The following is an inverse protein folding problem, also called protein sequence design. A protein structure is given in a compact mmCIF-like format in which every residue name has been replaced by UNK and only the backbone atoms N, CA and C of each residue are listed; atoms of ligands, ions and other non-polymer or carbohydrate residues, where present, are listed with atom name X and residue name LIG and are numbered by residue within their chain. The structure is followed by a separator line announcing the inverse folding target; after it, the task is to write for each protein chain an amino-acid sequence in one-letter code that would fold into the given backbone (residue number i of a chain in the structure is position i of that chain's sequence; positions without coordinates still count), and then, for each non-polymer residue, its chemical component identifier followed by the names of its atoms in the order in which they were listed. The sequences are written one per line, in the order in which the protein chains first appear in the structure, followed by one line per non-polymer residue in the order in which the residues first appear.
data_IF_371814408902
#
_entry.id   IF_371814408902
#
_cell.length_a   1.000
_cell.length_b   1.000
_cell.length_c   1.000
_cell.angle_alpha   90.00
_cell.angle_beta   90.00
_cell.angle_gamma   90.00
#
_symmetry.space_group_name_H-M   'P 1'
#
loop_
_entity.id
_entity.type
_entity.pdbx_description
1 polymer ?
#
# COMPACT_ATOMS: atom_id res chain seq x y z
N UNK A 1 -0.21 20.44 -6.56
CA UNK A 1 -1.02 19.78 -6.36
C UNK A 1 -0.82 18.76 -5.40
N UNK A 2 -1.03 19.13 -4.11
CA UNK A 2 -0.96 17.79 -2.94
C UNK A 2 -2.10 16.75 -3.14
N UNK A 3 -1.67 15.56 -2.17
CA UNK A 3 -2.67 14.62 -2.27
C UNK A 3 -4.05 15.18 -1.62
N UNK A 4 -4.47 15.55 -2.33
CA UNK A 4 -5.49 16.16 -1.95
C UNK A 4 -6.29 14.82 -1.08
N UNK A 5 -6.95 14.94 0.20
CA UNK A 5 -7.62 14.56 0.77
C UNK A 5 -6.85 13.01 1.26
N UNK A 6 -5.79 12.35 1.05
CA UNK A 6 -5.21 11.49 2.06
C UNK A 6 -5.33 11.47 3.44
N UNK A 7 -5.73 10.63 3.90
CA UNK A 7 -5.52 10.54 5.77
C UNK A 7 -4.42 9.59 6.08
N UNK A 8 -3.82 9.61 7.16
CA UNK A 8 -3.50 8.72 8.31
C UNK A 8 -4.41 7.46 8.11
N UNK A 9 -4.27 6.31 8.35
CA UNK A 9 -4.64 4.85 8.58
C UNK A 9 -5.74 4.38 7.56
N UNK A 10 -5.37 5.22 5.98
CA UNK A 10 -6.29 4.68 4.90
C UNK A 10 -5.33 3.46 4.49
N UNK A 11 -6.23 2.40 3.82
CA UNK A 11 -5.66 1.44 3.60
C UNK A 11 -5.18 1.32 2.03
N UNK A 12 -4.13 0.56 2.05
CA UNK A 12 -3.03 0.69 0.78
C UNK A 12 -3.30 -0.77 0.25
N UNK A 13 -3.31 -0.75 -1.04
CA UNK A 13 -3.91 -1.81 -2.38
C UNK A 13 -2.75 -1.80 -3.35
N UNK A 14 -1.91 -2.75 -3.79
CA UNK A 14 -1.17 -2.67 -5.01
C UNK A 14 -2.19 -2.92 -6.21
N UNK A 15 -3.31 -3.39 -5.71
CA UNK A 15 -4.08 -3.54 -7.24
C UNK A 15 -5.48 -3.15 -6.81
N UNK A 16 -6.41 -2.39 -7.60
CA UNK A 16 -7.40 -2.50 -7.17
C UNK A 16 -8.70 -3.84 -7.11
N UNK A 17 -9.37 -3.67 -5.89
CA UNK A 17 -9.88 -5.18 -5.72
C UNK A 17 -8.53 -6.26 -4.81
N UNK A 18 -7.51 -5.93 -5.05
CA UNK A 18 -6.83 -7.55 -4.60
C UNK A 18 -6.81 -6.75 -2.65
N UNK A 19 -6.28 -7.39 -1.75
CA UNK A 19 -6.21 -7.01 -0.19
C UNK A 19 -5.06 -6.21 0.23
N UNK A 20 -5.53 -5.46 0.94
CA UNK A 20 -4.80 -4.37 1.60
C UNK A 20 -3.31 -4.61 2.31
N UNK A 21 -2.09 -4.45 1.44
CA UNK A 21 -1.02 -4.37 1.43
C UNK A 21 -0.01 -3.95 3.34
N UNK A 22 -1.09 -2.63 3.63
CA UNK A 22 -0.68 -2.09 4.58
C UNK A 22 -1.63 -0.63 4.39
N UNK A 23 -1.00 -0.22 5.96
CA UNK A 23 -1.88 1.29 5.85
C UNK A 23 -0.91 2.96 5.55
N UNK A 24 -1.62 4.00 5.39
CA UNK A 24 -0.70 4.78 5.50
C UNK A 24 -0.23 5.53 6.84
N UNK A 25 0.98 5.73 6.99
CA UNK A 25 1.53 6.00 8.21
C UNK A 25 1.90 7.17 8.18
N UNK A 26 2.37 7.79 7.53
CA UNK A 26 2.55 9.13 7.19
C UNK A 26 2.19 10.03 5.81
N UNK A 27 2.12 11.02 5.81
CA UNK A 27 1.96 11.68 4.49
C UNK A 27 3.00 13.24 4.26
N UNK A 28 3.47 12.89 3.29
CA UNK A 28 4.60 14.01 2.93
C UNK A 28 4.26 14.60 1.84
N UNK A 29 4.69 16.03 0.96
CA UNK A 29 4.05 16.60 0.47
C UNK A 29 4.31 15.99 -1.41
N UNK A 30 5.38 15.30 -0.93
CA UNK A 30 4.99 14.59 -2.67
C UNK A 30 5.85 12.79 -2.22
N UNK A 31 5.58 12.03 -0.82
CA UNK A 31 5.81 11.16 -0.82
C UNK A 31 5.04 10.57 0.17
N UNK A 32 4.62 9.63 0.46
CA UNK A 32 3.42 8.38 1.38
C UNK A 32 4.65 7.52 1.74
N UNK A 33 4.54 7.20 3.58
CA UNK A 33 5.05 6.21 3.99
C UNK A 33 3.73 5.19 4.33
N UNK A 34 4.06 4.30 3.90
CA UNK A 34 3.04 3.24 4.25
C UNK A 34 3.91 1.95 4.89
N UNK A 35 2.99 1.29 6.28
CA UNK A 35 3.08 0.71 6.52
C UNK A 35 2.89 -0.58 6.18
N UNK A 36 3.40 -2.04 5.53
CA UNK A 36 3.19 -2.84 5.32
C UNK A 36 3.94 -3.88 6.37
N UNK A 37 2.57 -5.11 6.75
CA UNK A 37 3.21 -5.75 7.90
C UNK A 37 3.94 -7.00 7.39
N UNK A 38 5.21 -7.31 8.16
CA UNK A 38 6.17 -8.54 8.03
C UNK A 38 7.19 -7.75 6.95
N UNK A 39 7.12 -6.28 6.77
CA UNK A 39 8.11 -5.78 5.52
C UNK A 39 8.62 -4.27 6.08
N UNK A 40 8.01 -3.64 6.92
CA UNK A 40 7.88 -2.31 8.03
C UNK A 40 7.79 -1.31 6.96
N UNK A 41 8.15 0.21 6.52
CA UNK A 41 8.03 1.20 6.46
C UNK A 41 8.28 1.36 4.79
N UNK A 42 7.89 1.86 4.04
CA UNK A 42 7.77 2.10 2.45
C UNK A 42 7.63 3.42 2.15
N UNK A 43 8.58 4.07 1.50
CA UNK A 43 8.26 5.28 0.51
C UNK A 43 8.02 5.08 -0.44
N UNK A 44 6.53 5.93 -0.77
CA UNK A 44 5.96 5.34 -1.88
C UNK A 44 5.73 7.42 -2.42
N UNK A 45 6.20 7.46 -3.88
CA UNK A 45 6.16 9.11 -4.72
C UNK A 45 4.21 8.80 -5.06
N UNK A 46 4.12 9.76 -5.41
CA UNK A 46 2.76 10.35 -5.95
C UNK A 46 2.74 9.70 -7.22
N UNK A 47 3.74 9.51 -8.31
CA UNK A 47 3.83 8.77 -8.86
C UNK A 47 3.58 7.27 -9.19
N UNK A 48 3.71 6.71 -7.44
CA UNK A 48 3.70 5.15 -7.50
C UNK A 48 1.96 5.36 -7.22
N UNK A 49 1.81 6.07 -7.30
CA UNK A 49 -0.58 6.09 -6.85
C UNK A 49 -1.35 6.12 -8.26
N UNK A 50 -1.74 5.27 -8.07
CA UNK A 50 -2.63 4.77 -9.19
C UNK A 50 -4.25 5.77 -8.79
N UNK A 51 -4.24 5.67 -7.82
CA UNK A 51 -5.37 6.23 -7.23
C UNK A 51 -5.73 6.37 -5.88
N UNK A 52 -6.35 7.37 -5.30
CA UNK A 52 -6.44 7.50 -4.03
C UNK A 52 -7.78 8.14 -3.70
N UNK A 53 -8.47 7.33 -2.92
CA UNK A 53 -9.75 8.06 -2.77
C UNK A 53 -10.55 6.74 -2.08
N UNK A 54 -11.72 7.41 -1.00
CA UNK A 54 -12.75 6.86 -0.73
C UNK A 54 -11.95 5.76 0.67
N UNK A 55 -11.20 6.24 1.42
CA UNK A 55 -10.37 5.53 2.85
C UNK A 55 -9.38 4.99 1.63
N UNK A 56 -9.03 4.24 0.38
CA UNK A 56 -8.28 3.35 -0.22
C UNK A 56 -6.75 4.31 -1.06
N UNK A 57 -5.65 3.94 -1.13
CA UNK A 57 -4.61 3.70 -1.51
C UNK A 57 -4.68 3.02 -3.22
N UNK A 58 -4.27 2.83 -4.07
CA UNK A 58 -4.18 2.10 -4.91
C UNK A 58 -2.96 2.42 -5.73
N UNK A 59 -1.82 1.45 -5.46
CA UNK A 59 -0.32 1.69 -6.10
C UNK A 59 -0.36 1.45 -7.51
N UNK A 60 1.23 1.56 -8.42
CA UNK A 60 0.58 1.32 -9.48
C UNK A 60 1.96 0.47 -9.47
N UNK A 61 1.16 -1.25 -10.36
CA UNK A 61 1.67 -1.77 -9.64
C UNK A 61 3.05 -2.32 -10.38
N UNK A 62 3.45 -1.66 -11.56
CA UNK A 62 4.81 -1.06 -12.00
C UNK A 62 6.35 -0.53 -11.44
N UNK A 63 4.99 0.46 -10.28
CA UNK A 63 6.37 0.54 -9.17
C UNK A 63 6.75 -0.45 -7.99
N UNK A 64 5.63 -1.54 -7.80
CA UNK A 64 6.33 -2.11 -7.03
C UNK A 64 7.31 -2.82 -7.04
N UNK A 65 8.41 -3.02 -5.84
CA UNK A 65 8.78 -3.90 -6.24
C UNK A 65 8.56 -5.22 -5.74
N UNK A 66 9.44 -6.61 -6.34
CA UNK A 66 9.54 -8.04 -6.17
C UNK A 66 9.04 -8.48 -4.87
N UNK A 67 10.00 -7.82 -3.61
CA UNK A 67 10.26 -7.78 -2.52
C UNK A 67 8.66 -7.65 -1.82
N UNK A 68 7.92 -6.69 -2.09
CA UNK A 68 6.63 -5.95 -1.80
C UNK A 68 5.27 -6.93 -2.28
N UNK A 69 5.57 -7.33 -3.63
CA UNK A 69 4.58 -8.61 -4.13
C UNK A 69 5.00 -9.84 -3.15
N UNK A 70 6.03 -10.28 -3.13
CA UNK A 70 6.19 -11.32 -2.35
C UNK A 70 5.97 -11.42 -0.97
N UNK A 71 5.87 -10.09 -0.33
CA UNK A 71 5.08 -10.04 0.91
C UNK A 71 3.87 -9.81 1.24
N UNK A 72 3.21 -9.38 -0.06
CA UNK A 72 1.58 -9.46 -0.21
C UNK A 72 1.29 -10.94 -0.43
N UNK A 73 2.37 -11.41 -1.59
CA UNK A 73 1.81 -13.22 -1.62
C UNK A 73 1.94 -13.61 -0.14
N UNK A 74 2.55 -13.57 0.40
CA UNK A 74 3.14 -14.34 1.60
C UNK A 74 2.01 -13.92 3.01
N UNK A 75 1.34 -12.83 2.94
CA UNK A 75 0.15 -12.31 3.28
C UNK A 75 -0.86 -13.18 2.76
N UNK A 76 -0.83 -13.46 1.68
CA UNK A 76 -2.30 -14.31 1.37
C UNK A 76 -1.84 -15.86 1.82
N UNK A 77 -0.69 -16.60 2.00
CA UNK A 77 -0.59 -17.55 2.20
C UNK A 77 -0.88 -17.71 3.57
N UNK A 78 -0.73 -17.02 4.33
CA UNK A 78 -0.94 -16.76 6.20
C UNK A 78 -2.02 -17.32 6.68
N UNK A 79 -3.26 -17.48 5.44
CA UNK A 79 -4.62 -17.56 5.98
C UNK A 79 -5.23 -19.37 5.12
N UNK A 80 -3.94 -20.17 5.41
CA UNK A 80 -4.00 -21.53 5.45
C UNK A 80 -3.80 -22.32 6.25
N UNK A 81 -4.18 -21.49 7.51
CA UNK A 81 -3.24 -23.04 8.81
C UNK A 81 -4.64 -22.29 9.74
N UNK A 82 -5.83 -22.67 9.65
CA UNK A 82 -6.26 -23.80 10.82
C UNK A 82 -7.57 -24.90 9.85
N UNK A 83 -6.55 -25.80 9.89
CA UNK A 83 -7.60 -26.96 9.96
C UNK A 83 -7.87 -27.20 11.49
#
# INVERSE_FOLDING_TARGET
MCFGNITEDWAVFAHDGDVSIGAVRHIRADTLIVYIKNFGDVTFHKRDVARASDGKVVLQPDCLSREVLNAITHAHDQERERT
#
